data_IF_421005055777
#
_entry.id   IF_421005055777
#
_cell.length_a   1.000
_cell.length_b   1.000
_cell.length_c   1.000
_cell.angle_alpha   90.00
_cell.angle_beta   90.00
_cell.angle_gamma   90.00
#
_symmetry.space_group_name_H-M   'P 1'
#
loop_
_entity.id
_entity.type
_entity.pdbx_description
1 polymer ?
#
# COMPACT_ATOMS: atom_id res chain seq x y z
N UNK A 1 -54.53 10.04 -62.10
CA UNK A 1 -54.60 9.51 -61.25
C UNK A 1 -53.89 8.77 -60.39
N UNK A 2 -52.25 8.41 -61.30
CA UNK A 2 -51.31 7.67 -60.85
C UNK A 2 -50.74 8.76 -59.97
N UNK A 3 -50.37 9.97 -59.71
CA UNK A 3 -49.72 10.87 -59.02
C UNK A 3 -50.54 10.13 -57.49
N UNK A 4 -51.78 10.00 -56.91
CA UNK A 4 -52.35 10.15 -56.27
C UNK A 4 -52.61 8.67 -55.29
N UNK A 5 -52.16 7.99 -55.75
CA UNK A 5 -51.74 6.61 -55.41
C UNK A 5 -50.42 6.43 -54.95
N UNK A 6 -49.24 7.65 -55.83
CA UNK A 6 -47.61 7.30 -55.21
C UNK A 6 -47.65 7.89 -54.31
N UNK A 7 -48.74 9.13 -53.92
CA UNK A 7 -48.84 9.93 -52.11
C UNK A 7 -49.23 9.67 -51.28
N UNK A 8 -50.09 8.48 -51.63
CA UNK A 8 -50.84 7.71 -50.23
C UNK A 8 -49.69 6.62 -49.78
N UNK A 9 -49.52 6.12 -51.09
CA UNK A 9 -48.30 5.36 -51.06
C UNK A 9 -47.35 5.49 -49.61
N UNK A 10 -46.62 6.74 -50.36
CA UNK A 10 -45.20 6.79 -49.48
C UNK A 10 -45.62 7.19 -48.22
N UNK A 11 -47.01 7.78 -47.82
CA UNK A 11 -47.44 8.01 -46.55
C UNK A 11 -47.22 6.73 -45.77
N UNK A 12 -47.70 6.16 -46.13
CA UNK A 12 -48.01 4.71 -45.41
C UNK A 12 -46.68 3.64 -44.81
N UNK A 13 -45.74 3.84 -45.89
CA UNK A 13 -44.42 3.01 -46.18
C UNK A 13 -43.53 4.05 -45.56
N UNK A 14 -43.57 4.95 -45.68
CA UNK A 14 -42.21 6.31 -45.04
C UNK A 14 -41.78 5.61 -43.73
N UNK A 15 -40.56 5.01 -43.70
CA UNK A 15 -39.71 4.63 -43.02
C UNK A 15 -39.45 5.27 -41.94
N UNK A 16 -40.40 5.59 -40.98
CA UNK A 16 -40.40 6.46 -40.54
C UNK A 16 -38.91 6.14 -39.09
N UNK A 17 -38.17 6.89 -38.86
CA UNK A 17 -37.18 6.11 -38.24
C UNK A 17 -37.64 5.88 -36.76
N UNK A 18 -37.64 4.44 -36.50
CA UNK A 18 -38.03 4.19 -34.83
C UNK A 18 -37.33 5.27 -33.90
N UNK A 19 -37.18 6.12 -33.19
CA UNK A 19 -36.84 7.00 -32.60
C UNK A 19 -36.46 5.86 -31.23
N UNK A 20 -35.09 5.98 -31.58
CA UNK A 20 -34.20 5.16 -30.51
C UNK A 20 -34.22 5.52 -29.05
N UNK A 21 -34.80 4.00 -28.52
CA UNK A 21 -35.81 4.53 -27.31
C UNK A 21 -34.61 4.98 -26.13
N UNK A 22 -35.17 6.39 -25.77
CA UNK A 22 -34.08 6.96 -25.20
C UNK A 22 -33.66 6.44 -23.63
N UNK A 23 -31.96 5.77 -23.37
CA UNK A 23 -31.74 4.70 -22.68
C UNK A 23 -32.39 5.07 -21.20
N UNK A 24 -33.14 4.56 -20.97
CA UNK A 24 -33.31 4.96 -19.48
C UNK A 24 -32.42 4.99 -18.61
N UNK A 25 -32.71 6.44 -17.81
CA UNK A 25 -32.19 6.90 -16.90
C UNK A 25 -30.94 6.36 -15.84
N UNK A 26 -31.93 5.12 -15.40
CA UNK A 26 -31.42 4.11 -14.82
C UNK A 26 -30.18 3.50 -15.62
N UNK A 27 -30.06 2.94 -16.84
CA UNK A 27 -29.12 2.71 -17.60
C UNK A 27 -28.00 3.55 -18.08
N UNK A 28 -28.06 4.65 -18.02
CA UNK A 28 -27.06 5.98 -18.02
C UNK A 28 -26.36 6.19 -16.96
N UNK A 29 -26.54 5.49 -15.60
CA UNK A 29 -26.26 5.46 -14.64
C UNK A 29 -25.88 4.27 -14.19
N UNK A 30 -26.09 3.49 -14.64
CA UNK A 30 -25.19 2.12 -14.11
C UNK A 30 -23.69 1.98 -14.77
N UNK A 31 -22.92 2.69 -15.67
CA UNK A 31 -22.10 2.87 -16.02
C UNK A 31 -20.74 4.01 -15.12
N UNK A 32 -21.23 5.21 -14.72
CA UNK A 32 -20.51 5.84 -14.01
C UNK A 32 -20.35 5.19 -12.72
N UNK A 33 -21.80 4.64 -12.29
CA UNK A 33 -21.91 3.38 -10.71
C UNK A 33 -20.68 3.04 -10.88
N UNK A 34 -20.94 1.77 -11.58
CA UNK A 34 -19.62 0.84 -11.95
C UNK A 34 -18.40 1.21 -11.53
N UNK A 35 -18.41 2.98 -12.59
CA UNK A 35 -16.97 3.06 -12.34
C UNK A 35 -16.24 3.46 -10.76
N UNK A 36 -16.87 4.20 -10.81
CA UNK A 36 -17.08 4.99 -9.02
C UNK A 36 -17.09 4.09 -8.17
N UNK A 37 -17.91 2.65 -8.32
CA UNK A 37 -17.63 1.37 -7.30
C UNK A 37 -15.67 0.94 -7.46
N UNK A 38 -15.44 0.70 -8.79
CA UNK A 38 -14.19 0.08 -8.80
C UNK A 38 -13.16 1.06 -8.58
N UNK A 39 -13.24 2.31 -9.08
CA UNK A 39 -12.49 3.49 -7.95
C UNK A 39 -11.93 3.08 -6.46
N UNK A 40 -13.49 2.88 -5.95
CA UNK A 40 -12.73 3.33 -4.31
C UNK A 40 -12.25 1.86 -3.95
N UNK A 41 -12.72 0.59 -4.83
CA UNK A 41 -11.82 -0.64 -4.47
C UNK A 41 -10.82 -0.27 -4.92
N UNK A 42 -10.20 0.21 -6.11
CA UNK A 42 -8.37 0.47 -6.49
C UNK A 42 -7.90 1.31 -5.34
N UNK A 43 -8.62 2.31 -4.97
CA UNK A 43 -8.61 3.43 -4.04
C UNK A 43 -8.15 3.04 -2.89
N UNK A 44 -9.29 1.83 -2.24
CA UNK A 44 -8.76 1.21 -0.64
C UNK A 44 -7.80 0.12 -0.79
N UNK A 45 -7.39 -0.46 -2.12
CA UNK A 45 -5.95 -1.31 -1.78
C UNK A 45 -4.80 -0.40 -2.36
N UNK A 46 -4.84 0.62 -2.92
CA UNK A 46 -3.41 1.34 -3.35
C UNK A 46 -3.44 2.42 -1.36
N UNK A 47 -4.64 2.37 -0.61
CA UNK A 47 -4.15 3.06 0.44
C UNK A 47 -3.64 1.66 1.61
N UNK A 48 -3.96 0.76 1.42
CA UNK A 48 -3.78 -0.64 1.98
C UNK A 48 -2.46 -0.61 1.96
N UNK A 49 -2.08 -1.01 0.69
CA UNK A 49 -0.54 -1.34 0.15
C UNK A 49 0.55 -0.11 -0.06
N UNK A 50 0.15 0.86 0.30
CA UNK A 50 0.60 2.66 0.35
C UNK A 50 2.21 2.33 1.07
N UNK A 51 2.21 1.20 2.22
CA UNK A 51 3.93 1.23 2.17
C UNK A 51 4.22 -0.18 2.87
N UNK A 52 3.99 -0.85 1.48
CA UNK A 52 4.01 -2.61 1.53
C UNK A 52 5.46 -2.61 1.45
N UNK A 53 6.49 -1.56 0.57
CA UNK A 53 7.64 -1.70 0.47
C UNK A 53 8.43 -1.46 1.46
N UNK A 54 8.29 -0.86 2.44
CA UNK A 54 8.83 -0.43 3.97
C UNK A 54 8.64 -1.35 4.62
N UNK A 55 7.45 -1.71 4.77
CA UNK A 55 7.08 -2.95 5.79
C UNK A 55 7.79 -4.31 4.94
N UNK A 56 8.16 -4.53 4.22
CA UNK A 56 8.72 -6.16 3.32
C UNK A 56 10.17 -5.66 3.81
N UNK A 57 10.55 -4.30 3.57
CA UNK A 57 12.03 -4.23 3.99
C UNK A 57 12.59 -4.35 5.71
N UNK A 58 11.54 -4.02 6.11
CA UNK A 58 11.57 -4.27 7.73
C UNK A 58 11.53 -5.76 7.97
N UNK A 59 10.40 -6.29 7.30
CA UNK A 59 10.51 -8.24 7.71
C UNK A 59 12.13 -8.86 6.97
N UNK A 60 12.58 -8.25 5.65
CA UNK A 60 13.66 -8.83 5.37
C UNK A 60 14.56 -8.76 6.06
N UNK A 61 14.70 -7.53 7.32
CA UNK A 61 15.90 -6.86 7.75
C UNK A 61 15.36 -7.68 9.15
N UNK A 62 14.53 -8.15 9.82
CA UNK A 62 14.22 -9.15 10.83
C UNK A 62 14.68 -10.38 10.49
N UNK A 63 14.38 -10.99 9.79
CA UNK A 63 14.98 -11.98 9.00
C UNK A 63 16.20 -12.38 8.94
N UNK A 64 17.33 -11.18 7.97
CA UNK A 64 18.49 -11.07 8.32
C UNK A 64 18.87 -11.29 9.54
N UNK A 65 18.53 -10.47 10.40
CA UNK A 65 19.17 -10.81 12.05
C UNK A 65 19.11 -11.86 12.35
N UNK A 66 17.61 -12.40 12.82
CA UNK A 66 17.30 -13.70 13.08
C UNK A 66 18.05 -14.99 12.16
N UNK A 67 18.59 -15.00 10.97
CA UNK A 67 19.25 -15.74 10.31
C UNK A 67 21.01 -15.60 10.27
N UNK A 68 21.50 -14.32 11.68
CA UNK A 68 22.77 -14.61 11.70
C UNK A 68 23.52 -13.35 10.68
N UNK A 69 22.82 -12.98 9.48
CA UNK A 69 23.29 -11.97 8.56
C UNK A 69 23.61 -10.88 8.73
N UNK A 70 24.45 -10.20 10.10
CA UNK A 70 24.41 -9.13 10.42
C UNK A 70 25.17 -8.10 9.37
N UNK A 71 26.35 -8.84 8.74
CA UNK A 71 26.63 -8.24 7.72
C UNK A 71 25.95 -7.35 6.64
N UNK A 72 24.82 -7.94 5.99
CA UNK A 72 23.35 -7.26 5.33
C UNK A 72 22.92 -7.08 5.84
N UNK A 73 22.53 -7.13 7.10
CA UNK A 73 21.52 -6.44 7.74
C UNK A 73 21.73 -4.69 8.25
N UNK A 74 23.31 -4.70 8.34
CA UNK A 74 24.19 -3.34 8.69
C UNK A 74 24.14 -2.66 7.26
N UNK A 75 24.56 -3.30 6.45
CA UNK A 75 24.24 -2.28 5.09
C UNK A 75 23.15 -1.74 4.79
N UNK A 76 22.07 -2.15 5.20
CA UNK A 76 20.82 -1.49 4.93
C UNK A 76 20.18 -1.00 6.19
N UNK A 77 21.26 -0.24 7.16
CA UNK A 77 21.00 0.27 8.07
C UNK A 77 21.63 1.24 7.85
N UNK A 78 20.97 2.65 8.00
CA UNK A 78 21.22 3.84 8.32
C UNK A 78 22.02 4.67 8.88
N UNK A 79 23.43 3.88 9.08
CA UNK A 79 24.82 4.06 10.07
C UNK A 79 24.75 5.40 9.70
N UNK A 80 24.68 6.22 10.47
CA UNK A 80 25.80 7.30 10.30
C UNK A 80 27.18 7.25 10.80
N UNK A 81 28.19 8.30 10.64
CA UNK A 81 29.15 8.23 10.77
C UNK A 81 29.61 7.81 13.18
N UNK A 82 28.69 7.89 13.63
CA UNK A 82 28.77 7.49 14.92
C UNK A 82 28.19 6.18 15.26
N UNK A 83 27.23 5.57 14.94
CA UNK A 83 26.90 3.94 14.68
C UNK A 83 27.67 3.46 13.96
N UNK A 84 28.46 2.63 14.77
CA UNK A 84 29.65 1.40 14.29
C UNK A 84 28.61 0.24 13.99
N UNK A 85 29.31 -0.83 13.48
CA UNK A 85 28.78 -3.02 13.66
C UNK A 85 29.07 -2.47 14.68
N UNK A 86 30.20 -2.44 15.77
CA UNK A 86 29.91 -2.93 16.70
C UNK A 86 28.71 -2.57 17.65
N UNK A 87 28.06 -1.25 17.06
CA UNK A 87 27.15 -0.71 18.18
C UNK A 87 25.87 -1.35 17.81
N UNK A 88 25.82 -1.66 15.96
CA UNK A 88 24.47 -2.51 15.80
C UNK A 88 24.58 -4.03 16.22
N UNK A 89 25.82 -4.42 16.41
CA UNK A 89 25.57 -5.53 17.10
C UNK A 89 25.12 -6.00 18.94
N UNK A 90 25.48 -5.05 19.29
CA UNK A 90 25.19 -4.74 20.65
C UNK A 90 23.80 -4.40 20.67
N UNK A 91 22.97 -4.08 19.88
CA UNK A 91 21.52 -3.85 19.33
C UNK A 91 20.83 -4.99 18.85
N UNK A 92 21.39 -5.63 17.84
CA UNK A 92 20.91 -6.52 16.89
C UNK A 92 21.57 -8.14 16.62
N UNK A 93 22.67 -7.94 17.25
CA UNK A 93 24.02 -8.86 17.44
C UNK A 93 22.85 -10.13 18.18
N UNK A 94 23.74 -11.60 18.00
CA UNK A 94 22.70 -12.97 18.37
C UNK A 94 22.52 -12.57 20.28
N UNK A 95 23.25 -12.35 20.86
CA UNK A 95 23.03 -11.51 22.36
C UNK A 95 22.31 -9.97 22.40
N UNK A 96 22.01 -9.55 21.24
CA UNK A 96 21.88 -8.08 21.27
C UNK A 96 20.70 -7.83 21.95
N UNK A 97 20.54 -6.51 22.37
CA UNK A 97 19.20 -6.21 23.27
C UNK A 97 17.64 -6.44 22.28
N UNK A 98 17.31 -6.02 21.09
CA UNK A 98 16.31 -6.87 20.24
C UNK A 98 16.21 -8.04 19.33
N UNK A 99 17.76 -8.57 19.79
CA UNK A 99 17.53 -10.14 18.82
C UNK A 99 16.51 -11.27 20.17
N UNK A 100 16.63 -10.78 21.45
CA UNK A 100 15.81 -11.76 22.01
C UNK A 100 14.04 -11.45 21.92
N UNK A 101 13.47 -12.67 21.46
CA UNK A 101 12.40 -12.47 20.95
C UNK A 101 12.15 -12.32 18.92
N UNK A 102 12.90 -12.13 18.53
CA UNK A 102 13.19 -11.84 17.06
C UNK A 102 12.50 -12.95 16.60
N UNK A 103 12.56 -14.53 16.93
CA UNK A 103 11.59 -14.92 16.12
C UNK A 103 9.95 -15.12 15.87
N UNK A 104 9.99 -14.45 16.74
CA UNK A 104 8.38 -13.85 17.34
C UNK A 104 7.94 -12.36 16.63
N UNK A 105 9.27 -11.66 15.96
CA UNK A 105 8.62 -10.85 15.41
C UNK A 105 7.68 -10.74 14.06
N UNK A 106 6.81 -9.69 14.32
CA UNK A 106 6.06 -9.18 13.66
C UNK A 106 5.95 -8.06 13.28
N UNK A 107 5.71 -7.76 11.83
CA UNK A 107 5.32 -6.09 11.67
C UNK A 107 3.95 -5.85 12.00
N UNK A 108 3.05 -5.03 12.92
CA UNK A 108 1.55 -5.00 13.56
C UNK A 108 0.93 -3.89 13.23
N UNK A 109 1.85 -2.62 12.84
CA UNK A 109 1.65 -1.52 12.01
C UNK A 109 2.51 -0.49 11.33
N UNK A 110 2.01 0.19 10.30
CA UNK A 110 3.23 1.33 9.77
C UNK A 110 2.31 2.55 9.20
N UNK A 111 3.38 3.66 9.89
CA UNK A 111 2.73 5.09 9.33
C UNK A 111 3.68 5.96 8.44
N UNK A 112 3.66 6.65 7.50
CA UNK A 112 3.81 7.36 6.76
C UNK A 112 4.17 8.60 7.41
N UNK A 113 5.21 9.60 7.47
CA UNK A 113 5.92 10.15 7.70
C UNK A 113 6.54 11.21 6.68
N UNK A 114 6.12 11.63 5.96
CA UNK A 114 7.07 12.99 4.99
C UNK A 114 7.38 11.38 3.90
N UNK A 115 8.76 11.94 4.22
CA UNK A 115 9.64 10.88 3.33
C UNK A 115 10.28 10.08 3.53
N UNK A 116 9.46 9.38 4.58
CA UNK A 116 10.03 7.80 5.61
C UNK A 116 8.58 7.65 5.84
N UNK A 117 8.42 6.33 6.46
CA UNK A 117 7.28 5.40 6.85
C UNK A 117 8.22 4.87 8.35
N UNK A 118 7.46 5.05 9.49
CA UNK A 118 7.59 4.33 10.74
C UNK A 118 6.81 3.07 10.67
N UNK A 119 7.61 2.14 10.93
CA UNK A 119 7.17 0.44 10.75
C UNK A 119 7.22 0.39 12.48
N UNK A 120 6.03 -0.70 13.27
CA UNK A 120 6.46 -0.80 14.60
C UNK A 120 6.36 -2.61 14.23
N UNK A 121 7.11 -3.38 14.90
CA UNK A 121 7.28 -4.14 15.15
C UNK A 121 7.20 -4.88 16.90
N UNK A 122 6.12 -5.78 16.74
CA UNK A 122 6.06 -6.44 18.16
C UNK A 122 7.24 -7.23 18.06
N UNK A 123 7.33 -7.61 19.59
CA UNK A 123 8.12 -8.80 19.93
C UNK A 123 7.55 -8.94 21.41
N UNK A 124 8.01 -10.38 22.18
CA UNK A 124 7.46 -10.31 22.81
C UNK A 124 7.78 -10.15 24.05
N UNK A 125 9.32 -10.02 23.95
CA UNK A 125 9.74 -9.44 25.06
C UNK A 125 9.86 -7.95 25.10
N UNK A 126 9.23 -7.54 24.35
CA UNK A 126 8.83 -5.92 24.61
C UNK A 126 7.36 -5.14 25.19
N UNK A 127 6.95 -5.01 26.16
CA UNK A 127 5.25 -4.34 26.22
C UNK A 127 4.80 -3.68 25.02
N UNK A 128 5.70 -2.67 24.00
CA UNK A 128 5.27 -1.81 23.09
C UNK A 128 6.06 -1.85 21.96
N UNK A 129 5.57 -2.08 20.66
CA UNK A 129 6.24 -2.32 19.65
C UNK A 129 7.46 -1.18 19.55
N UNK A 130 8.65 -1.74 18.70
CA UNK A 130 9.45 -1.46 18.58
C UNK A 130 9.54 -0.76 17.23
N UNK A 131 9.86 0.85 17.13
CA UNK A 131 9.69 1.65 16.22
C UNK A 131 10.82 1.93 15.16
N UNK A 132 10.68 1.42 13.82
CA UNK A 132 11.68 1.49 13.12
C UNK A 132 10.97 2.60 11.59
N UNK A 133 12.46 3.59 11.42
CA UNK A 133 12.32 4.46 10.55
C UNK A 133 12.67 3.69 9.02
N UNK A 134 11.95 3.97 8.09
CA UNK A 134 12.69 3.39 6.15
C UNK A 134 12.24 4.71 6.23
N UNK A 135 13.25 5.05 5.43
CA UNK A 135 13.47 6.44 4.33
C UNK A 135 12.70 5.44 2.89
N UNK A 136 12.15 6.44 2.45
CA UNK A 136 11.29 6.15 0.98
C UNK A 136 12.03 6.57 -0.14
N UNK A 137 13.47 7.32 0.01
CA UNK A 137 14.40 7.50 -1.02
C UNK A 137 15.47 6.09 -0.83
N UNK A 138 16.03 5.92 0.14
CA UNK A 138 17.16 5.30 0.32
C UNK A 138 16.54 3.35 0.37
N UNK A 139 15.85 3.57 1.19
CA UNK A 139 15.07 2.31 1.99
C UNK A 139 15.57 1.66 2.83
N UNK A 140 16.88 2.74 3.20
CA UNK A 140 17.65 2.22 4.67
C UNK A 140 17.19 2.05 6.12
N UNK A 141 17.16 1.78 6.74
CA UNK A 141 16.59 1.27 8.34
C UNK A 141 17.44 2.28 8.95
N UNK A 142 16.85 2.84 10.20
CA UNK A 142 16.92 3.20 11.01
C UNK A 142 16.05 3.55 12.22
N UNK A 143 16.29 3.99 13.87
CA UNK A 143 15.25 4.24 14.83
C UNK A 143 15.15 5.16 14.31
N UNK A 144 13.69 4.93 14.80
CA UNK A 144 12.45 5.92 14.60
C UNK A 144 12.73 6.85 16.04
N UNK A 145 12.88 8.42 15.66
CA UNK A 145 12.95 9.81 16.82
C UNK A 145 11.22 9.57 17.27
N UNK A 146 10.25 8.81 16.97
CA UNK A 146 8.88 8.70 17.61
C UNK A 146 8.52 7.12 17.81
N UNK A 147 7.58 7.43 18.77
CA UNK A 147 6.90 6.19 19.04
C UNK A 147 5.85 6.34 19.38
N UNK A 148 4.58 6.01 18.60
CA UNK A 148 3.28 6.36 18.84
C UNK A 148 2.79 5.41 19.93
N UNK A 149 3.37 4.30 20.65
CA UNK A 149 3.02 4.02 21.57
C UNK A 149 4.38 4.13 22.74
N UNK A 150 4.99 4.60 22.97
CA UNK A 150 6.15 5.36 23.65
C UNK A 150 5.46 6.48 24.64
N UNK A 151 4.10 6.69 24.33
CA UNK A 151 4.02 7.60 25.10
C UNK A 151 3.25 7.42 26.59
#
# INVERSE_FOLDING_TARGET
>A
MEMAEKIIGSLIYGDHPIPKRGRAWKDRLKVPVAIGLVLLVIGGLAYKFANFQEERRVKLFMTAVEGGQYDDAYKNWDADEHYTMKDFLEDWGKEGYYSKGMHEARVVDSNGKGGAVVVYVAMDNFKRPVALLVSKETMKLSFSPVNKYGQ
#
